data_IF_196907800375
#
_entry.id   IF_196907800375
#
_cell.length_a   1.000
_cell.length_b   1.000
_cell.length_c   1.000
_cell.angle_alpha   90.00
_cell.angle_beta   90.00
_cell.angle_gamma   90.00
#
_symmetry.space_group_name_H-M   'P 1'
#
loop_
_entity.id
_entity.type
_entity.pdbx_description
1 polymer ?
#
# COMPACT_ATOMS: atom_id res chain seq x y z
N UNK A 1 -5.97 10.08 -20.74
CA UNK A 1 -5.15 9.37 -19.79
C UNK A 1 -4.37 8.80 -20.78
N UNK A 2 -2.82 9.40 -21.71
CA UNK A 2 -1.99 9.38 -22.36
C UNK A 2 -1.14 8.84 -21.87
N UNK A 3 -0.54 7.62 -22.58
CA UNK A 3 0.17 5.88 -22.92
C UNK A 3 1.55 6.81 -22.06
N UNK A 4 1.77 8.08 -22.78
CA UNK A 4 3.36 8.66 -21.71
C UNK A 4 2.96 8.50 -19.79
N UNK A 5 1.47 8.58 -19.35
CA UNK A 5 1.62 8.69 -18.16
C UNK A 5 1.42 7.28 -17.10
N UNK A 6 0.98 6.58 -18.19
CA UNK A 6 1.03 4.99 -17.57
C UNK A 6 2.33 4.41 -17.66
N UNK A 7 3.24 4.99 -18.63
CA UNK A 7 4.46 4.55 -18.54
C UNK A 7 5.61 4.55 -17.54
N UNK A 8 5.25 6.53 -17.27
CA UNK A 8 5.87 6.92 -16.50
C UNK A 8 5.51 6.39 -14.69
N UNK A 9 4.09 6.30 -14.81
CA UNK A 9 3.75 5.50 -13.24
C UNK A 9 4.24 3.89 -13.26
N UNK A 10 4.61 3.38 -14.51
CA UNK A 10 5.35 2.15 -14.52
C UNK A 10 6.50 2.63 -14.31
N UNK A 11 7.37 3.31 -14.78
CA UNK A 11 8.79 3.07 -14.24
C UNK A 11 9.19 3.44 -13.22
N UNK A 12 8.03 4.14 -12.00
CA UNK A 12 8.09 4.68 -11.03
C UNK A 12 8.46 3.10 -9.79
N UNK A 13 7.30 2.19 -10.64
CA UNK A 13 7.27 0.40 -10.10
C UNK A 13 8.53 0.22 -10.20
N UNK A 14 8.72 0.14 -11.59
CA UNK A 14 10.03 -0.68 -11.52
C UNK A 14 11.63 -0.25 -11.02
N UNK A 15 11.85 1.11 -10.70
CA UNK A 15 12.62 1.98 -9.62
C UNK A 15 12.61 1.13 -8.35
N UNK A 16 11.34 0.70 -7.67
CA UNK A 16 11.41 0.74 -7.28
C UNK A 16 11.91 -1.05 -6.54
N UNK A 17 12.77 -1.63 -5.97
CA UNK A 17 13.47 -2.74 -5.67
C UNK A 17 12.54 -3.88 -5.45
N UNK A 18 11.22 -3.83 -5.48
CA UNK A 18 10.07 -4.58 -4.95
C UNK A 18 10.46 -5.95 -6.19
N UNK A 19 10.73 -5.52 -7.28
CA UNK A 19 10.61 -6.72 -8.19
C UNK A 19 11.95 -7.79 -7.69
N UNK A 20 12.47 -7.49 -6.88
CA UNK A 20 13.48 -8.52 -5.83
C UNK A 20 12.44 -9.90 -5.29
N UNK A 21 11.08 -9.46 -4.94
CA UNK A 21 10.31 -10.35 -4.36
C UNK A 21 9.75 -10.62 -5.12
N UNK A 22 9.39 -11.68 -5.95
CA UNK A 22 8.60 -12.32 -6.62
C UNK A 22 7.55 -13.08 -6.62
N UNK A 23 7.88 -13.41 -5.16
CA UNK A 23 6.88 -14.63 -4.26
C UNK A 23 5.67 -13.74 -3.33
N UNK A 24 6.08 -12.28 -3.17
CA UNK A 24 4.95 -11.54 -2.47
C UNK A 24 3.95 -11.64 -3.21
N UNK A 25 2.81 -11.47 -2.02
CA UNK A 25 1.36 -11.18 -2.05
C UNK A 25 0.98 -9.88 -2.48
N UNK A 26 0.20 -9.52 -3.40
CA UNK A 26 -0.08 -8.10 -3.51
C UNK A 26 -0.09 -7.21 -2.12
N UNK A 27 -0.92 -7.56 -1.04
CA UNK A 27 -1.27 -7.22 0.16
C UNK A 27 0.32 -7.02 1.11
N UNK A 28 1.08 -7.80 1.07
CA UNK A 28 2.21 -8.00 1.21
C UNK A 28 3.29 -6.62 0.63
N UNK A 29 3.65 -6.56 -0.68
CA UNK A 29 3.48 -5.60 -0.97
C UNK A 29 3.48 -3.91 -0.40
N UNK A 30 2.10 -3.72 -0.35
CA UNK A 30 1.24 -2.83 0.39
C UNK A 30 1.54 -2.64 1.43
N UNK A 31 1.80 -3.75 2.48
CA UNK A 31 2.25 -3.84 3.33
C UNK A 31 3.83 -3.08 3.86
N UNK A 32 4.23 -4.04 3.50
CA UNK A 32 5.96 -3.26 3.10
C UNK A 32 5.76 -1.70 2.86
N UNK A 33 5.53 -1.24 1.75
CA UNK A 33 4.97 0.54 1.83
C UNK A 33 4.69 0.67 2.47
N UNK A 34 3.44 0.51 3.58
CA UNK A 34 2.78 1.20 4.42
C UNK A 34 3.72 1.58 5.98
N UNK A 35 4.43 0.32 6.14
CA UNK A 35 5.29 0.02 7.39
C UNK A 35 6.26 1.37 7.25
N UNK A 36 7.25 1.49 6.41
CA UNK A 36 8.22 1.86 5.78
C UNK A 36 8.36 3.51 5.51
N UNK A 37 7.12 3.88 5.45
CA UNK A 37 6.38 5.14 4.82
C UNK A 37 7.13 6.29 6.26
N UNK A 38 7.95 7.34 5.93
CA UNK A 38 7.77 8.48 6.33
C UNK A 38 6.94 9.34 7.10
N UNK A 39 6.68 9.15 8.41
CA UNK A 39 4.96 10.10 8.79
C UNK A 39 5.72 11.64 8.65
N UNK A 40 4.26 12.21 7.77
CA UNK A 40 4.13 13.28 7.54
C UNK A 40 4.53 14.26 8.74
N UNK A 41 4.78 15.82 8.77
CA UNK A 41 5.13 16.16 10.51
C UNK A 41 3.26 16.92 10.12
N UNK A 42 3.02 16.15 11.66
CA UNK A 42 1.49 16.84 12.32
C UNK A 42 1.69 18.28 12.06
N UNK A 43 0.64 18.92 11.28
CA UNK A 43 0.44 20.17 10.81
C UNK A 43 0.39 20.65 9.93
N UNK A 44 0.82 20.47 8.33
CA UNK A 44 1.18 20.40 7.36
C UNK A 44 -0.81 20.03 6.66
N UNK A 45 -1.33 18.99 7.24
CA UNK A 45 -2.50 18.33 6.54
C UNK A 45 -3.42 18.49 7.72
N UNK A 46 -4.37 18.91 7.51
CA UNK A 46 -5.56 19.09 8.78
C UNK A 46 -6.34 17.82 8.61
N UNK A 47 -5.82 17.06 7.67
CA UNK A 47 -7.28 15.84 7.03
C UNK A 47 -6.05 14.76 7.45
N UNK A 48 -4.83 14.82 8.02
CA UNK A 48 -4.18 14.19 8.75
C UNK A 48 -4.21 12.97 7.55
N UNK A 49 -4.20 11.47 8.42
CA UNK A 49 -3.96 9.97 7.14
C UNK A 49 -5.37 9.64 6.28
N UNK A 50 -5.92 10.99 6.51
CA UNK A 50 -6.87 10.80 5.29
C UNK A 50 -6.41 11.41 4.07
N UNK A 51 -5.63 12.33 4.00
CA UNK A 51 -4.75 13.33 3.24
C UNK A 51 -3.65 12.37 2.67
N UNK A 52 -2.69 11.53 3.35
CA UNK A 52 -1.29 11.29 3.08
C UNK A 52 -1.53 9.68 3.82
N UNK A 53 -2.50 8.93 4.38
CA UNK A 53 -2.58 7.60 4.52
C UNK A 53 -1.56 7.38 5.56
N UNK A 54 -0.20 6.31 5.09
CA UNK A 54 0.99 5.98 6.37
C UNK A 54 1.91 7.18 5.96
N UNK A 55 2.03 8.04 4.96
CA UNK A 55 3.20 8.92 4.99
C UNK A 55 3.64 9.08 3.64
N UNK A 56 5.28 9.34 3.45
CA UNK A 56 5.73 9.76 2.33
C UNK A 56 6.78 8.09 2.00
N UNK A 57 6.83 7.55 0.87
CA UNK A 57 6.68 6.31 0.25
C UNK A 57 8.94 6.26 0.53
N UNK A 58 9.72 4.91 1.08
CA UNK A 58 10.84 5.40 1.30
C UNK A 58 10.90 3.75 0.77
N UNK A 59 11.08 4.11 -0.90
CA UNK A 59 11.56 2.75 -1.74
C UNK A 59 12.93 2.45 -1.43
N UNK A 60 13.84 2.85 -0.20
CA UNK A 60 14.69 2.05 -0.21
C UNK A 60 14.60 1.64 1.17
N UNK A 61 13.89 1.32 1.67
CA UNK A 61 13.57 1.04 3.00
C UNK A 61 12.11 -0.18 2.74
N UNK A 62 11.81 0.18 1.68
CA UNK A 62 10.67 -0.81 1.17
C UNK A 62 10.88 -2.04 0.79
N UNK A 63 12.14 -2.12 -0.02
CA UNK A 63 12.63 -3.49 -0.03
C UNK A 63 13.14 -4.89 1.10
N UNK A 64 13.66 -4.02 2.16
CA UNK A 64 13.46 -5.00 3.28
C UNK A 64 12.55 -4.23 4.71
N UNK A 65 11.66 -4.99 4.80
CA UNK A 65 11.03 -3.59 5.56
C UNK A 65 10.54 -4.91 7.49
N UNK A 66 11.25 -6.15 7.01
CA UNK A 66 11.52 -6.80 8.61
C UNK A 66 10.12 -7.27 8.68
N UNK A 67 9.10 -6.65 8.78
CA UNK A 67 7.47 -7.47 8.50
C UNK A 67 6.88 -7.16 7.90
N UNK A 68 6.17 -8.07 7.14
CA UNK A 68 5.12 -7.69 6.41
C UNK A 68 3.61 -8.20 6.82
N UNK A 69 2.59 -7.59 6.61
CA UNK A 69 1.35 -7.74 6.70
C UNK A 69 0.59 -8.61 5.62
N UNK A 70 0.64 -9.78 5.22
CA UNK A 70 0.15 -10.67 4.53
C UNK A 70 -1.27 -10.98 4.87
N UNK A 71 -2.45 -10.76 3.78
CA UNK A 71 -3.82 -10.88 4.15
C UNK A 71 -4.45 -11.98 2.40
N UNK A 72 -4.36 -13.28 2.94
CA UNK A 72 -5.27 -14.14 1.87
C UNK A 72 -6.32 -13.46 1.16
N UNK A 73 -7.11 -14.14 0.46
CA UNK A 73 -8.16 -13.41 -0.42
C UNK A 73 -9.34 -14.12 0.22
N UNK A 74 -9.32 -14.90 1.07
CA UNK A 74 -10.25 -15.30 1.69
C UNK A 74 -10.78 -14.54 3.06
N UNK A 75 -9.72 -13.79 3.46
CA UNK A 75 -10.36 -12.74 4.82
C UNK A 75 -10.75 -11.54 3.97
N UNK A 76 -10.39 -11.56 2.71
CA UNK A 76 -11.13 -9.99 2.25
C UNK A 76 -12.79 -11.22 1.81
N UNK A 77 -13.00 -11.91 1.29
CA UNK A 77 -14.23 -12.61 1.37
C UNK A 77 -14.98 -12.71 2.59
N UNK A 78 -14.42 -13.14 3.34
CA UNK A 78 -14.95 -12.74 4.78
C UNK A 78 -15.38 -11.30 5.18
N UNK A 79 -14.43 -10.19 5.28
CA UNK A 79 -14.27 -8.54 5.49
C UNK A 79 -15.93 -8.27 4.33
N UNK A 80 -16.35 -8.81 3.26
CA UNK A 80 -17.33 -8.45 2.38
C UNK A 80 -18.49 -9.15 3.12
N UNK A 81 -18.61 -10.27 2.99
CA UNK A 81 -19.69 -10.99 4.13
C UNK A 81 -20.45 -10.66 5.47
N UNK A 82 -18.99 -10.06 6.27
CA UNK A 82 -19.78 -9.31 7.39
C UNK A 82 -20.15 -8.09 6.91
N UNK A 83 -19.53 -7.13 6.37
CA UNK A 83 -20.40 -6.45 5.92
C UNK A 83 -21.82 -6.11 5.49
N UNK A 84 -22.16 -7.04 4.36
CA UNK A 84 -23.26 -7.33 3.78
C UNK A 84 -24.20 -7.67 4.49
N UNK A 85 -24.17 -8.35 5.70
CA UNK A 85 -24.72 -8.81 7.10
C UNK A 85 -24.93 -7.98 7.87
N UNK A 86 -24.25 -6.40 8.29
CA UNK A 86 -24.38 -5.45 9.10
C UNK A 86 -25.49 -4.72 8.06
N UNK A 87 -25.75 -4.37 6.83
CA UNK A 87 -26.45 -3.49 6.19
C UNK A 87 -27.49 -3.82 5.99
N UNK A 88 -27.77 -5.13 6.13
CA UNK A 88 -29.18 -5.29 6.00
C UNK A 88 -30.40 -5.59 7.35
N UNK A 89 -30.19 -4.89 8.48
CA UNK A 89 -31.20 -4.55 9.16
C UNK A 89 -31.43 -3.28 9.21
#
# INVERSE_FOLDING_TARGET
>A
MKTSEFLQGWKFFDGLHLWHHPDWSPSAIKSALMMIAWKFFDGLHREAEFAYGSGHINPLMATDPGLVYETPIEEYLKLWCSLSRTTGS
#
